data_IF_261502656397
#
_entry.id   IF_261502656397
#
_cell.length_a   1.000
_cell.length_b   1.000
_cell.length_c   1.000
_cell.angle_alpha   90.00
_cell.angle_beta   90.00
_cell.angle_gamma   90.00
#
_symmetry.space_group_name_H-M   'P 1'
#
loop_
_entity.id
_entity.type
_entity.pdbx_description
1 polymer ?
#
# COMPACT_ATOMS: atom_id res chain seq x y z
N UNK A 1 10.46 -0.44 -23.46
CA UNK A 1 9.36 -1.04 -24.50
C UNK A 1 9.50 -2.19 -25.26
N UNK A 2 10.50 -2.98 -24.62
CA UNK A 2 10.74 -4.53 -24.83
C UNK A 2 9.34 -5.01 -24.17
N UNK A 3 9.79 -4.67 -22.67
CA UNK A 3 9.35 -5.60 -21.47
C UNK A 3 8.08 -4.82 -21.22
N UNK A 4 7.17 -3.62 -21.10
CA UNK A 4 5.87 -3.06 -21.28
C UNK A 4 6.23 -2.72 -19.43
N UNK A 5 7.11 -1.92 -19.46
CA UNK A 5 7.88 -1.91 -17.74
C UNK A 5 7.40 -0.87 -17.37
N UNK A 6 5.80 -0.53 -16.31
CA UNK A 6 5.45 0.69 -15.94
C UNK A 6 5.88 1.08 -14.34
N UNK A 7 5.50 2.45 -13.90
CA UNK A 7 6.22 2.34 -12.83
C UNK A 7 5.16 1.68 -11.50
N UNK A 8 6.13 1.48 -10.73
CA UNK A 8 5.46 0.45 -9.62
C UNK A 8 5.96 -0.99 -9.71
N UNK A 9 6.45 -1.39 -11.19
CA UNK A 9 7.08 -2.48 -11.29
C UNK A 9 8.37 -2.68 -10.45
N UNK A 10 8.53 -4.13 -9.55
CA UNK A 10 9.59 -4.36 -9.32
C UNK A 10 10.42 -5.38 -10.20
N UNK A 11 11.55 -4.79 -10.31
CA UNK A 11 12.46 -5.45 -11.43
C UNK A 11 13.86 -5.79 -10.98
N UNK A 12 14.20 -7.17 -11.30
CA UNK A 12 15.36 -7.72 -10.60
C UNK A 12 16.18 -8.27 -12.05
N UNK A 13 17.24 -7.81 -11.84
CA UNK A 13 18.16 -8.35 -12.73
C UNK A 13 19.85 -7.86 -12.24
N UNK A 14 20.95 -7.70 -13.42
CA UNK A 14 22.35 -7.76 -12.74
C UNK A 14 22.13 -6.27 -13.45
N UNK A 15 23.33 -6.13 -12.68
CA UNK A 15 23.55 -4.43 -12.92
C UNK A 15 25.26 -4.21 -13.35
N UNK A 16 25.80 -3.10 -13.79
CA UNK A 16 26.66 -3.12 -14.10
C UNK A 16 27.50 -2.19 -13.01
N UNK A 17 28.80 -2.63 -12.65
CA UNK A 17 29.49 -1.87 -11.87
C UNK A 17 30.04 -0.93 -12.25
N UNK A 18 28.98 0.26 -11.35
CA UNK A 18 29.75 1.79 -11.53
C UNK A 18 31.29 1.53 -11.89
N UNK A 19 31.57 3.15 -12.45
CA UNK A 19 32.92 3.55 -12.03
C UNK A 19 32.53 4.72 -10.72
N UNK A 20 33.66 4.85 -10.32
CA UNK A 20 33.40 5.35 -9.07
C UNK A 20 32.48 6.42 -8.56
N UNK A 21 32.24 7.63 -10.05
CA UNK A 21 31.23 8.48 -10.53
C UNK A 21 29.91 8.81 -10.75
N UNK A 22 29.49 7.77 -10.89
CA UNK A 22 27.84 7.14 -11.52
C UNK A 22 26.90 7.58 -10.37
N UNK A 23 26.09 8.07 -10.17
CA UNK A 23 25.08 7.98 -9.05
C UNK A 23 23.82 7.37 -9.24
N UNK A 24 23.79 6.86 -10.64
CA UNK A 24 22.62 5.83 -11.00
C UNK A 24 23.98 4.27 -11.31
N UNK A 25 23.33 3.25 -10.61
CA UNK A 25 23.93 1.75 -11.40
C UNK A 25 22.56 1.51 -12.45
N UNK A 26 23.49 1.09 -13.72
CA UNK A 26 22.73 0.63 -14.77
C UNK A 26 22.28 -0.34 -14.88
N UNK A 27 20.95 -1.13 -15.10
CA UNK A 27 20.49 -2.44 -14.83
C UNK A 27 21.17 -2.83 -16.41
N UNK A 28 21.89 -3.68 -16.59
CA UNK A 28 22.41 -4.51 -17.63
C UNK A 28 21.13 -5.45 -18.49
N UNK A 29 20.77 -6.55 -17.52
CA UNK A 29 19.45 -7.09 -18.41
C UNK A 29 17.96 -7.61 -16.99
N UNK A 30 17.24 -8.11 -17.15
CA UNK A 30 16.18 -7.98 -16.35
C UNK A 30 16.10 -9.41 -16.40
N UNK A 31 16.01 -9.84 -15.15
CA UNK A 31 15.39 -11.22 -14.82
C UNK A 31 14.17 -11.65 -14.45
N UNK A 32 13.46 -11.19 -13.81
CA UNK A 32 12.46 -10.98 -13.59
C UNK A 32 11.76 -9.55 -13.31
N UNK A 33 10.37 -9.23 -13.06
CA UNK A 33 9.50 -8.48 -12.98
C UNK A 33 7.94 -9.03 -12.44
N UNK A 34 8.49 -8.06 -10.75
CA UNK A 34 7.10 -8.55 -10.09
C UNK A 34 7.33 -10.18 -9.45
N UNK A 35 8.72 -10.98 -9.51
CA UNK A 35 8.72 -12.21 -9.42
C UNK A 35 8.77 -13.17 -10.49
N UNK A 36 7.95 -12.10 -11.84
CA UNK A 36 8.04 -13.92 -12.92
C UNK A 36 8.44 -13.07 -13.89
N UNK A 37 8.60 -14.34 -15.22
CA UNK A 37 9.82 -13.96 -16.32
C UNK A 37 9.05 -12.84 -17.27
N UNK A 38 10.23 -12.08 -17.80
CA UNK A 38 10.07 -10.75 -18.29
C UNK A 38 8.71 -10.79 -19.77
N UNK A 39 8.71 -12.54 -19.89
CA UNK A 39 7.70 -12.66 -21.27
C UNK A 39 6.51 -13.06 -20.49
N UNK A 40 5.96 -13.30 -19.33
CA UNK A 40 5.15 -13.24 -18.97
C UNK A 40 4.54 -12.00 -18.42
N UNK A 41 5.27 -10.99 -17.62
CA UNK A 41 4.42 -9.95 -17.25
C UNK A 41 4.37 -8.76 -18.33
N UNK A 42 5.13 -9.11 -19.67
CA UNK A 42 4.61 -8.38 -20.78
C UNK A 42 3.23 -8.76 -20.91
N UNK A 43 2.68 -9.90 -21.27
CA UNK A 43 1.57 -10.69 -21.11
C UNK A 43 0.31 -10.17 -19.99
N UNK A 44 0.70 -8.93 -19.12
CA UNK A 44 -0.46 -9.09 -18.19
C UNK A 44 -1.25 -8.04 -19.30
N UNK A 45 -2.44 -7.95 -18.53
CA UNK A 45 -3.50 -6.87 -18.44
C UNK A 45 -3.39 -5.52 -17.85
N UNK A 46 -3.17 -4.32 -18.66
CA UNK A 46 -3.07 -3.00 -17.45
C UNK A 46 -4.64 -2.85 -17.06
N UNK A 47 -3.72 -2.55 -15.72
CA UNK A 47 -5.01 -2.16 -14.21
C UNK A 47 -5.99 -1.53 -15.06
N UNK A 48 -6.20 -0.52 -15.85
CA UNK A 48 -7.15 0.24 -16.60
C UNK A 48 -8.21 -0.82 -17.61
N UNK A 49 -7.35 -1.82 -17.81
CA UNK A 49 -8.61 -2.28 -18.46
C UNK A 49 -9.34 -3.87 -17.92
N UNK A 50 -8.62 -3.55 -16.71
CA UNK A 50 -9.81 -4.80 -15.62
C UNK A 50 -11.07 -4.28 -15.54
N UNK A 51 -12.07 -5.12 -15.34
CA UNK A 51 -13.73 -4.82 -15.03
C UNK A 51 -13.87 -5.16 -13.66
N UNK A 52 -13.87 -3.64 -13.17
CA UNK A 52 -14.12 -3.42 -11.68
C UNK A 52 -15.69 -4.43 -11.20
N UNK A 53 -15.64 -5.21 -10.07
CA UNK A 53 -16.54 -5.58 -9.58
C UNK A 53 -17.27 -5.51 -7.98
N UNK A 54 -18.50 -5.46 -8.13
CA UNK A 54 -18.86 -5.02 -6.73
C UNK A 54 -18.11 -6.22 -5.88
N UNK A 55 -17.58 -5.94 -4.55
CA UNK A 55 -17.28 -6.31 -3.23
C UNK A 55 -18.30 -7.67 -2.95
N UNK A 56 -18.13 -9.33 -3.49
CA UNK A 56 -18.77 -9.88 -2.87
C UNK A 56 -18.51 -11.25 -2.43
N UNK A 57 -16.87 -10.66 -2.03
CA UNK A 57 -15.87 -11.38 -1.39
C UNK A 57 -15.59 -10.81 0.15
N UNK A 58 -15.93 -11.60 1.17
CA UNK A 58 -15.98 -10.74 2.31
C UNK A 58 -14.32 -11.47 3.18
N UNK A 59 -13.75 -10.69 3.82
CA UNK A 59 -12.24 -10.34 4.41
C UNK A 59 -13.05 -10.38 6.28
N UNK A 60 -12.63 -11.46 6.63
CA UNK A 60 -12.84 -11.76 8.18
C UNK A 60 -11.96 -11.17 8.76
N UNK A 61 -12.21 -10.61 9.95
CA UNK A 61 -11.05 -10.15 10.64
C UNK A 61 -11.19 -10.37 11.95
N UNK A 62 -11.84 -11.30 12.13
CA UNK A 62 -11.60 -11.74 14.10
C UNK A 62 -10.27 -13.01 13.63
N UNK A 63 -9.91 -12.71 14.55
CA UNK A 63 -9.00 -14.01 14.98
C UNK A 63 -9.02 -14.21 16.43
N UNK A 64 -8.57 -15.80 16.67
CA UNK A 64 -8.80 -16.60 18.02
C UNK A 64 -8.03 -15.67 19.02
N UNK A 65 -9.10 -14.94 20.21
CA UNK A 65 -8.97 -14.39 21.44
C UNK A 65 -9.61 -13.90 21.99
N UNK A 66 -9.20 -13.55 23.18
CA UNK A 66 -10.30 -12.87 24.31
C UNK A 66 -9.83 -11.31 24.66
N UNK A 67 -9.66 -10.53 23.61
CA UNK A 67 -8.99 -9.21 24.22
C UNK A 67 -10.01 -8.29 23.99
N UNK A 68 -9.93 -6.96 24.23
CA UNK A 68 -10.75 -6.02 23.97
C UNK A 68 -10.42 -5.40 22.80
N UNK A 69 -9.52 -5.56 21.73
CA UNK A 69 -9.03 -5.68 20.77
C UNK A 69 -10.36 -6.70 19.92
N UNK A 70 -10.38 -7.80 20.21
CA UNK A 70 -10.86 -8.76 19.66
C UNK A 70 -12.59 -8.53 19.50
N UNK A 71 -13.16 -7.94 20.41
CA UNK A 71 -14.57 -7.38 20.81
C UNK A 71 -14.35 -6.25 19.52
N UNK A 72 -13.67 -4.74 18.99
CA UNK A 72 -13.92 -3.79 17.96
C UNK A 72 -13.29 -4.75 16.66
N UNK A 73 -12.88 -5.46 16.70
CA UNK A 73 -12.77 -6.55 15.64
C UNK A 73 -13.66 -7.23 14.68
N UNK A 74 -14.58 -7.99 16.10
CA UNK A 74 -15.49 -9.02 15.42
C UNK A 74 -16.89 -7.83 15.43
N UNK A 75 -16.98 -6.36 15.75
CA UNK A 75 -18.31 -5.55 15.58
C UNK A 75 -18.04 -5.22 14.34
N UNK A 76 -16.75 -4.92 13.86
CA UNK A 76 -16.10 -4.20 12.26
C UNK A 76 -17.32 -5.62 11.17
N UNK A 77 -16.90 -7.06 11.64
CA UNK A 77 -16.77 -7.90 11.19
C UNK A 77 -18.46 -8.02 10.93
N UNK A 78 -19.35 -7.56 12.32
CA UNK A 78 -20.69 -8.02 11.78
C UNK A 78 -21.48 -6.29 11.13
N UNK A 79 -21.07 -5.36 11.72
CA UNK A 79 -22.18 -4.39 11.09
C UNK A 79 -21.30 -3.53 9.75
N UNK A 80 -20.10 -3.38 10.03
CA UNK A 80 -19.43 -2.88 9.00
C UNK A 80 -18.44 -3.92 7.92
N UNK A 81 -18.67 -4.94 7.37
CA UNK A 81 -17.65 -5.68 7.23
C UNK A 81 -17.17 -5.40 5.73
N UNK A 82 -15.90 -5.82 5.65
CA UNK A 82 -15.41 -5.60 4.70
C UNK A 82 -15.17 -6.46 3.48
N UNK A 83 -15.38 -5.87 1.77
CA UNK A 83 -15.05 -6.84 0.95
C UNK A 83 -13.53 -6.33 0.44
N UNK A 84 -13.02 -7.80 -0.30
CA UNK A 84 -12.27 -7.55 -1.36
C UNK A 84 -12.91 -6.26 -2.72
N UNK A 85 -11.96 -5.45 -2.96
CA UNK A 85 -12.20 -4.14 -4.13
C UNK A 85 -13.13 -2.93 -3.12
N UNK A 86 -13.71 -3.17 -1.44
CA UNK A 86 -14.15 -2.21 -0.89
C UNK A 86 -13.11 -1.06 -0.80
N UNK A 87 -14.04 0.04 -0.76
CA UNK A 87 -12.73 1.36 0.16
C UNK A 87 -13.52 1.87 1.20
N UNK A 88 -12.84 1.88 2.23
CA UNK A 88 -13.63 1.95 3.78
C UNK A 88 -12.91 3.42 3.90
N UNK A 89 -13.81 4.38 5.04
CA UNK A 89 -13.38 5.45 5.20
C UNK A 89 -13.26 5.05 6.97
N UNK A 90 -12.43 5.27 8.02
CA UNK A 90 -12.36 5.40 9.21
C UNK A 90 -12.45 7.22 9.79
N UNK A 91 -13.46 7.19 10.01
CA UNK A 91 -13.86 8.54 10.24
C UNK A 91 -13.51 8.49 12.70
N UNK A 92 -12.93 9.40 12.69
CA UNK A 92 -12.71 9.57 14.27
C UNK A 92 -12.17 10.47 14.56
N UNK A 93 -12.26 11.11 16.04
CA UNK A 93 -11.95 12.33 16.58
C UNK A 93 -10.06 11.71 16.75
N UNK A 94 -9.54 13.04 17.08
CA UNK A 94 -8.07 12.90 17.64
C UNK A 94 -7.71 12.10 18.83
N UNK A 95 -7.20 10.91 18.88
CA UNK A 95 -6.71 10.07 19.98
C UNK A 95 -8.06 8.90 20.14
N UNK A 96 -8.68 8.73 19.43
CA UNK A 96 -9.99 8.11 19.62
C UNK A 96 -9.26 6.69 19.51
N UNK A 97 -7.88 5.99 18.63
CA UNK A 97 -7.62 4.83 18.93
C UNK A 97 -7.58 4.57 17.55
N UNK A 98 -7.68 5.10 16.49
CA UNK A 98 -7.65 4.85 15.09
C UNK A 98 -6.62 4.19 14.60
N UNK A 99 -5.26 4.65 14.77
CA UNK A 99 -3.98 3.65 14.64
C UNK A 99 -4.33 2.27 15.13
N UNK A 100 -4.74 2.18 16.34
CA UNK A 100 -5.05 1.10 17.47
C UNK A 100 -5.84 0.30 16.56
N UNK A 101 -7.35 0.21 15.96
CA UNK A 101 -7.59 0.27 14.94
C UNK A 101 -7.54 -0.24 13.84
N UNK A 102 -6.56 0.34 12.96
CA UNK A 102 -6.22 -0.14 12.05
C UNK A 102 -4.84 -0.75 11.85
N UNK A 103 -4.33 -0.88 13.07
CA UNK A 103 -3.16 -1.86 13.18
C UNK A 103 -3.57 -3.43 13.56
N UNK A 104 -5.15 -3.64 14.07
CA UNK A 104 -6.31 -4.41 14.47
C UNK A 104 -6.46 -5.19 13.18
N UNK A 105 -6.98 -4.57 12.13
CA UNK A 105 -7.21 -4.32 10.69
C UNK A 105 -6.36 -5.00 10.13
N UNK A 106 -5.06 -4.78 10.33
CA UNK A 106 -3.87 -5.10 9.48
C UNK A 106 -3.35 -6.82 9.88
N UNK A 107 -3.58 -6.58 11.53
CA UNK A 107 -3.15 -7.95 12.07
C UNK A 107 -4.27 -9.19 11.44
N UNK A 108 -5.52 -8.59 11.35
CA UNK A 108 -6.49 -9.82 11.18
C UNK A 108 -6.21 -10.08 9.62
N UNK A 109 -6.20 -9.45 8.87
CA UNK A 109 -5.94 -9.40 7.51
C UNK A 109 -4.98 -10.32 7.45
N UNK A 110 -3.45 -9.95 7.87
CA UNK A 110 -2.46 -10.96 7.93
C UNK A 110 -2.47 -12.16 8.36
N UNK A 111 -3.12 -12.28 9.66
CA UNK A 111 -3.26 -13.99 9.98
C UNK A 111 -4.52 -14.39 9.22
N UNK A 112 -5.26 -13.86 8.53
CA UNK A 112 -6.37 -14.99 8.42
C UNK A 112 -6.17 -15.04 6.69
N UNK A 113 -5.49 -14.49 5.72
CA UNK A 113 -5.08 -14.35 5.18
C UNK A 113 -3.87 -14.02 4.10
N UNK A 114 -3.06 -14.85 4.57
CA UNK A 114 -1.33 -14.90 4.79
C UNK A 114 -1.13 -14.15 2.92
N UNK A 115 -1.86 -14.98 2.04
CA UNK A 115 -1.59 -14.89 0.47
C UNK A 115 -1.63 -13.09 0.34
N UNK A 116 -2.64 -12.81 0.96
CA UNK A 116 -3.08 -11.06 0.65
C UNK A 116 -1.78 -9.96 0.68
N UNK A 117 -1.38 -9.22 0.15
CA UNK A 117 -0.54 -8.17 0.13
C UNK A 117 -1.11 -7.10 0.48
N UNK A 118 -0.65 -6.81 1.91
CA UNK A 118 -0.84 -5.91 2.62
C UNK A 118 0.63 -4.89 2.59
N UNK A 119 -0.30 -3.45 2.37
CA UNK A 119 0.77 -2.11 2.55
C UNK A 119 0.05 -1.55 3.65
N UNK A 120 0.63 -0.58 4.06
CA UNK A 120 0.34 0.20 5.28
C UNK A 120 1.33 1.42 4.78
N UNK A 121 0.27 2.27 4.47
CA UNK A 121 0.90 3.63 3.56
C UNK A 121 0.57 4.49 5.18
N UNK A 122 1.42 5.04 5.82
CA UNK A 122 2.07 6.18 6.57
C UNK A 122 2.50 7.73 6.18
N UNK A 123 1.48 8.77 6.49
CA UNK A 123 1.81 9.98 5.70
C UNK A 123 1.88 10.98 6.49
N UNK A 124 2.78 11.73 6.67
CA UNK A 124 3.44 12.76 7.79
C UNK A 124 3.17 12.42 9.36
N UNK A 125 3.37 11.04 9.47
CA UNK A 125 3.68 10.49 10.28
C UNK A 125 4.58 10.84 11.42
N UNK A 126 5.19 10.79 12.68
CA UNK A 126 6.13 10.71 13.67
C UNK A 126 7.01 9.56 12.89
N UNK A 127 8.33 9.44 13.46
CA UNK A 127 8.91 8.19 13.23
C UNK A 127 9.24 7.02 14.12
N UNK A 128 8.46 7.42 15.58
CA UNK A 128 7.91 6.49 16.74
C UNK A 128 6.83 5.80 16.15
N UNK A 129 5.61 6.37 15.44
CA UNK A 129 4.77 5.96 15.16
C UNK A 129 5.06 4.79 14.07
N UNK A 130 6.06 5.15 13.33
CA UNK A 130 6.15 4.06 11.84
C UNK A 130 6.77 3.26 12.72
N UNK A 131 7.82 3.48 13.30
CA UNK A 131 8.80 1.74 13.89
C UNK A 131 7.92 1.21 14.88
N UNK A 132 7.12 1.91 15.51
CA UNK A 132 5.70 1.02 16.60
C UNK A 132 4.69 -0.02 15.46
N UNK A 133 4.47 0.88 14.11
CA UNK A 133 3.97 -0.19 13.04
C UNK A 133 4.37 -0.77 12.20
N UNK A 134 5.62 -0.56 11.74
CA UNK A 134 6.32 -2.04 11.27
C UNK A 134 6.83 -3.30 12.67
N UNK A 135 6.84 -2.72 13.51
CA UNK A 135 6.98 -3.98 14.78
C UNK A 135 5.87 -4.54 14.92
N UNK A 136 4.43 -4.02 15.05
CA UNK A 136 3.47 -4.80 15.05
C UNK A 136 2.61 -5.36 13.56
N UNK A 137 3.20 -4.97 12.49
CA UNK A 137 2.19 -5.54 11.47
C UNK A 137 3.18 -6.54 11.03
N UNK A 138 2.51 -7.27 10.32
CA UNK A 138 2.84 -8.41 9.67
C UNK A 138 3.03 -8.10 7.96
N UNK A 139 3.04 -6.90 7.23
CA UNK A 139 3.06 -6.27 6.29
C UNK A 139 4.08 -5.56 5.42
N UNK A 140 4.10 -5.00 4.01
CA UNK A 140 4.70 -3.97 3.43
C UNK A 140 4.69 -2.65 4.28
N UNK A 141 5.34 -2.11 5.55
CA UNK A 141 5.08 -0.38 5.53
C UNK A 141 6.05 0.13 4.64
N UNK A 142 5.26 1.41 4.64
CA UNK A 142 6.13 2.55 3.40
C UNK A 142 5.40 4.07 4.12
N UNK A 143 6.18 4.93 4.28
CA UNK A 143 5.83 5.87 4.55
C UNK A 143 7.01 7.60 4.26
N UNK A 144 6.25 8.34 4.89
CA UNK A 144 6.91 9.35 4.74
C UNK A 144 6.77 10.21 6.11
N UNK A 145 7.68 10.93 6.29
CA UNK A 145 7.70 11.66 8.36
C UNK A 145 7.56 12.76 7.82
N UNK A 146 7.30 13.36 8.78
CA UNK A 146 6.37 14.91 9.21
C UNK A 146 7.28 15.59 8.71
N UNK A 147 8.96 15.50 8.76
CA UNK A 147 10.07 16.32 8.61
C UNK A 147 10.47 16.55 6.91
N UNK A 148 9.77 15.74 5.99
CA UNK A 148 9.46 15.57 4.94
C UNK A 148 9.15 16.73 3.97
N UNK A 149 9.15 16.87 2.45
CA UNK A 149 8.13 18.00 1.63
C UNK A 149 7.16 17.68 1.70
N UNK A 150 6.12 18.45 1.47
CA UNK A 150 4.92 17.79 0.61
C UNK A 150 4.75 16.92 -0.65
N UNK A 151 6.04 17.06 -1.39
CA UNK A 151 6.06 16.84 -2.71
C UNK A 151 6.51 15.09 -2.34
N UNK A 152 7.41 15.22 -1.85
CA UNK A 152 7.26 13.62 -1.34
C UNK A 152 6.28 12.78 -0.40
N UNK A 153 5.31 12.83 0.28
CA UNK A 153 4.27 12.67 0.46
C UNK A 153 3.72 12.19 -0.62
N UNK A 154 3.35 13.14 -1.62
CA UNK A 154 2.54 12.86 -2.69
C UNK A 154 2.93 12.13 -3.52
N UNK A 155 4.69 11.85 -3.99
CA UNK A 155 5.21 11.01 -4.50
C UNK A 155 5.23 9.60 -3.67
N UNK A 156 5.49 9.50 -2.68
CA UNK A 156 5.31 8.10 -2.05
C UNK A 156 3.75 7.39 -1.88
N UNK A 157 2.81 8.11 -1.86
CA UNK A 157 1.38 7.62 -2.01
C UNK A 157 1.06 7.37 -3.10
N UNK A 158 1.60 8.19 -4.29
CA UNK A 158 1.60 7.63 -5.97
C UNK A 158 2.20 6.40 -6.50
N UNK A 159 3.34 6.22 -5.41
CA UNK A 159 4.59 4.85 -5.95
C UNK A 159 3.40 3.97 -5.47
N UNK A 160 2.93 4.14 -4.13
CA UNK A 160 2.48 3.09 -3.38
C UNK A 160 1.17 2.63 -4.47
N UNK A 161 0.03 3.63 -4.59
CA UNK A 161 -1.04 3.34 -5.31
C UNK A 161 -0.61 2.38 -6.79
N UNK A 162 0.50 2.86 -7.58
CA UNK A 162 0.91 2.02 -8.56
C UNK A 162 1.28 0.65 -8.69
N UNK A 163 2.27 0.71 -7.61
CA UNK A 163 2.55 -0.56 -6.83
C UNK A 163 1.61 -1.68 -7.07
N UNK A 164 0.48 -1.04 -6.61
CA UNK A 164 -1.01 -2.22 -5.66
C UNK A 164 -1.05 -2.12 -7.12
N UNK A 165 -1.71 -1.57 -8.04
CA UNK A 165 -2.43 -1.80 -9.48
C UNK A 165 -0.84 -2.49 -10.22
N UNK A 166 -0.20 -2.84 -10.08
CA UNK A 166 0.98 -3.65 -10.64
C UNK A 166 1.37 -5.16 -9.60
N UNK A 167 0.52 -5.79 -8.70
CA UNK A 167 0.57 -6.50 -8.16
C UNK A 167 -0.99 -6.87 -8.02
N UNK A 168 -2.14 -6.02 -8.49
CA UNK A 168 -3.44 -6.63 -8.95
C UNK A 168 -3.21 -7.12 -10.25
N UNK A 169 -2.72 -6.41 -11.15
CA UNK A 169 -2.36 -7.55 -12.62
C UNK A 169 -1.52 -8.51 -12.84
N UNK A 170 -1.23 -8.83 -11.47
CA UNK A 170 -0.67 -10.17 -11.30
C UNK A 170 -1.06 -10.98 -11.07
N UNK A 171 -2.58 -10.62 -10.59
CA UNK A 171 -3.60 -11.29 -9.55
C UNK A 171 -3.53 -11.96 -8.18
N UNK A 172 -2.85 -10.50 -8.01
CA UNK A 172 -2.39 -10.40 -6.22
C UNK A 172 -3.69 -9.63 -6.00
N UNK A 173 -4.30 -10.60 -4.81
CA UNK A 173 -4.79 -9.79 -3.41
C UNK A 173 -4.21 -8.49 -2.96
N UNK A 174 -4.95 -7.24 -2.97
CA UNK A 174 -4.33 -6.12 -2.47
C UNK A 174 -4.73 -5.21 -1.15
N UNK A 175 -4.30 -5.30 0.24
CA UNK A 175 -5.13 -4.54 0.84
C UNK A 175 -4.11 -2.93 0.81
N UNK A 176 -4.63 -1.99 0.74
CA UNK A 176 -3.93 -0.45 1.16
C UNK A 176 -4.64 0.06 2.48
N UNK A 177 -3.95 -0.22 3.70
CA UNK A 177 -4.52 0.99 4.58
C UNK A 177 -3.67 1.71 4.81
N UNK A 178 -4.13 3.04 4.74
CA UNK A 178 -3.61 4.57 4.96
C UNK A 178 -3.95 5.25 6.15
N UNK A 179 -2.97 5.67 6.72
CA UNK A 179 -3.00 7.11 7.77
C UNK A 179 -2.35 7.93 7.51
N UNK A 180 -2.68 9.44 7.56
CA UNK A 180 -3.90 9.69 6.67
C UNK A 180 -4.41 10.35 5.87
N UNK A 181 -5.50 10.19 4.92
CA UNK A 181 -6.02 10.52 3.76
C UNK A 181 -5.88 12.20 4.17
N UNK A 182 -6.11 12.72 5.27
CA UNK A 182 -6.44 14.50 5.84
C UNK A 182 -5.02 14.89 5.26
N UNK A 183 -3.76 14.09 5.98
CA UNK A 183 -2.59 14.44 5.43
C UNK A 183 -2.18 14.56 4.26
N UNK A 184 -2.68 13.56 3.24
CA UNK A 184 -2.06 13.51 1.97
C UNK A 184 -3.02 14.59 1.43
N UNK A 185 -4.07 14.72 1.83
CA UNK A 185 -4.63 16.16 1.13
C UNK A 185 -4.47 17.42 1.42
N UNK A 186 -3.87 17.37 2.51
CA UNK A 186 -3.27 18.35 2.68
C UNK A 186 -1.83 18.99 1.80
N UNK A 187 -1.31 17.69 2.02
CA UNK A 187 0.27 17.69 0.90
C UNK A 187 -0.11 18.22 -0.53
N UNK A 188 -1.26 17.71 -1.03
CA UNK A 188 -1.79 17.71 -2.21
C UNK A 188 -2.14 19.05 -2.79
N UNK A 189 -2.98 19.88 -1.30
CA UNK A 189 -3.45 21.23 -1.92
C UNK A 189 -2.28 22.25 -1.72
N UNK A 190 -0.70 21.60 -0.94
CA UNK A 190 0.10 22.68 -0.88
C UNK A 190 1.61 22.43 -2.05
N UNK A 191 1.02 21.33 -3.11
CA UNK A 191 1.87 21.04 -4.27
C UNK A 191 1.19 21.04 -5.47
N UNK A 192 -0.14 21.53 -5.62
CA UNK A 192 -0.97 21.53 -6.69
C UNK A 192 -0.70 23.15 -7.15
N UNK A 193 -0.39 23.84 -8.35
CA UNK A 193 -0.57 25.08 -8.08
C UNK A 193 -2.16 25.57 -8.71
N UNK A 194 -2.63 26.78 -7.75
CA UNK A 194 -3.85 27.45 -7.63
C UNK A 194 -4.12 27.70 -9.20
N UNK A 195 -4.37 26.96 -9.54
CA UNK A 195 -5.47 27.10 -11.04
C UNK A 195 -6.06 28.70 -10.45
N UNK A 196 -5.69 30.05 -10.81
CA UNK A 196 -6.57 30.95 -10.22
C UNK A 196 -7.69 31.22 -11.01
N UNK A 197 -9.15 30.74 -10.58
CA UNK A 197 -9.87 31.20 -10.60
C UNK A 197 -10.58 31.45 -9.40
#
# INVERSE_FOLDING_TARGET
>A
RRFRLRTGDLVTGKTRQTRENNRYVALMYITAINGISPEEAALRKPFEDLVPIFPNERFTLETPGNSQKALAIRLIDLISPIGKGQRGLIVSQPKAGKTTLLKSIANGIAQNYPDVHLIVLLIDERPEEVTDMQRSIKGEVVYSTFDELPEHHTRVAEMVMERSMRLVEMGKDVVVLMDSITRLARAYNLTINSTGK
#
